data_IF_499886843777
#
_entry.id   IF_499886843777
#
_cell.length_a   1.000
_cell.length_b   1.000
_cell.length_c   1.000
_cell.angle_alpha   90.00
_cell.angle_beta   90.00
_cell.angle_gamma   90.00
#
_symmetry.space_group_name_H-M   'P 1'
#
loop_
_entity.id
_entity.type
_entity.pdbx_description
1 polymer ?
#
# COMPACT_ATOMS: atom_id res chain seq x y z
N UNK A 1 -13.57 -0.58 23.33
CA UNK A 1 -14.04 -0.45 21.96
C UNK A 1 -12.50 -0.88 21.70
N UNK A 2 -11.84 -1.90 21.21
CA UNK A 2 -10.47 -1.89 21.09
C UNK A 2 -10.38 -2.91 19.81
N UNK A 3 -10.66 -2.13 18.60
CA UNK A 3 -9.74 -2.52 17.25
C UNK A 3 -8.60 -2.94 16.93
N UNK A 4 -8.05 -3.75 17.83
CA UNK A 4 -6.69 -4.09 17.70
C UNK A 4 -6.74 -5.27 16.64
N UNK A 5 -6.23 -5.23 15.53
CA UNK A 5 -6.39 -6.08 14.28
C UNK A 5 -5.34 -7.70 14.24
N UNK A 6 -5.81 -8.32 15.14
CA UNK A 6 -5.15 -9.12 15.81
C UNK A 6 -4.87 -9.70 14.58
N UNK A 7 -5.10 -10.15 13.47
CA UNK A 7 -5.36 -11.05 12.14
C UNK A 7 -4.30 -11.44 11.98
N UNK A 8 -2.72 -11.13 12.63
CA UNK A 8 -1.40 -11.13 12.46
C UNK A 8 -0.61 -10.73 10.60
N UNK A 9 -2.02 -10.31 10.42
CA UNK A 9 -1.52 -10.01 8.90
C UNK A 9 -1.01 -8.73 8.39
N UNK A 10 0.53 -8.70 8.11
CA UNK A 10 1.15 -7.75 8.52
C UNK A 10 0.97 -7.19 6.68
N UNK A 11 0.56 -5.93 6.80
CA UNK A 11 0.11 -5.28 5.63
C UNK A 11 1.44 -4.44 5.40
N UNK A 12 1.94 -4.44 4.08
CA UNK A 12 3.64 -3.53 4.01
C UNK A 12 2.92 -2.72 3.36
N UNK A 13 3.21 -1.10 4.03
CA UNK A 13 3.51 0.04 3.68
C UNK A 13 4.77 0.22 2.78
N UNK A 14 4.33 1.01 1.52
CA UNK A 14 5.23 1.63 0.75
C UNK A 14 5.13 3.03 0.70
N UNK A 15 5.93 3.64 0.91
CA UNK A 15 6.27 5.60 0.50
C UNK A 15 6.47 5.28 -0.86
N UNK A 16 5.53 6.05 -1.58
CA UNK A 16 6.04 6.93 -3.04
C UNK A 16 6.10 8.20 -3.05
N UNK A 17 7.49 8.95 -3.94
CA UNK A 17 7.25 9.99 -4.03
C UNK A 17 6.20 11.01 -4.72
N UNK A 18 5.97 11.64 -3.61
CA UNK A 18 4.90 12.53 -4.04
C UNK A 18 4.49 13.33 -5.23
N UNK A 19 5.98 13.81 -5.65
CA UNK A 19 6.12 14.32 -7.11
C UNK A 19 5.95 13.77 -8.51
N UNK A 20 5.31 12.08 -7.84
CA UNK A 20 4.99 11.28 -8.88
C UNK A 20 3.46 10.41 -8.84
N UNK A 21 2.85 11.26 -7.70
CA UNK A 21 1.21 10.94 -7.64
C UNK A 21 1.00 11.07 -8.45
N UNK A 22 0.42 11.99 -9.74
CA UNK A 22 -0.17 11.67 -10.50
C UNK A 22 0.12 10.90 -12.01
N UNK A 23 1.38 10.19 -11.90
CA UNK A 23 1.63 9.41 -12.82
C UNK A 23 1.47 8.20 -12.31
N UNK A 24 1.49 7.54 -11.21
CA UNK A 24 1.24 6.70 -10.62
C UNK A 24 0.00 5.70 -9.83
N UNK A 25 -0.88 7.14 -9.28
CA UNK A 25 -2.06 6.94 -8.92
C UNK A 25 -2.82 5.57 -9.54
N UNK A 26 -2.88 5.96 -10.76
CA UNK A 26 -4.40 4.79 -11.24
C UNK A 26 -3.71 2.69 -11.68
N UNK A 27 -2.03 3.14 -11.18
CA UNK A 27 -1.24 1.90 -11.19
C UNK A 27 -1.27 1.35 -10.05
N UNK A 28 -1.66 1.79 -8.87
CA UNK A 28 -1.31 1.18 -7.73
C UNK A 28 -2.59 0.39 -7.01
N UNK A 29 -3.68 0.42 -7.86
CA UNK A 29 -4.73 -0.52 -7.43
C UNK A 29 -4.10 -2.14 -7.86
N UNK A 30 -3.56 -2.02 -9.21
CA UNK A 30 -3.27 -2.85 -10.31
C UNK A 30 -2.14 -3.56 -9.36
N UNK A 31 -1.19 -3.05 -9.21
CA UNK A 31 -0.18 -3.01 -8.47
C UNK A 31 0.08 -4.21 -7.08
N UNK A 32 -0.71 -3.37 -6.31
CA UNK A 32 -1.66 -4.07 -5.00
C UNK A 32 -2.07 -5.65 -5.79
N UNK A 33 -2.91 -5.60 -6.57
CA UNK A 33 -3.28 -7.06 -6.97
C UNK A 33 -2.61 -7.68 -7.37
N UNK A 34 -1.48 -7.25 -8.15
CA UNK A 34 0.14 -8.41 -8.43
C UNK A 34 0.45 -8.43 -7.72
N UNK A 35 0.68 -8.04 -6.96
CA UNK A 35 1.86 -8.18 -5.47
C UNK A 35 1.14 -8.90 -4.54
N UNK A 36 0.07 -9.14 -4.58
CA UNK A 36 -0.94 -10.19 -3.81
C UNK A 36 -1.05 -11.59 -4.68
N UNK A 37 -1.37 -11.54 -5.66
CA UNK A 37 -1.45 -12.57 -6.52
C UNK A 37 0.32 -13.48 -6.48
N UNK A 38 1.17 -12.66 -6.49
CA UNK A 38 2.19 -13.55 -6.81
C UNK A 38 2.90 -13.83 -5.36
N UNK A 39 2.48 -13.28 -4.22
CA UNK A 39 3.60 -13.03 -2.97
C UNK A 39 2.42 -13.12 -1.71
N UNK A 40 1.08 -13.30 -2.51
CA UNK A 40 0.06 -13.74 -0.63
C UNK A 40 -0.12 -12.45 -0.17
N UNK A 41 1.28 -11.31 -0.38
CA UNK A 41 0.88 -10.40 0.95
C UNK A 41 0.02 -9.06 0.49
N UNK A 42 -0.47 -8.72 1.30
CA UNK A 42 -1.17 -6.98 1.04
C UNK A 42 0.04 -5.94 1.21
N UNK A 43 -0.11 -5.43 0.10
CA UNK A 43 0.94 -4.13 0.05
C UNK A 43 -0.08 -2.97 -0.19
N UNK A 44 0.21 -1.62 0.49
CA UNK A 44 -0.38 -0.43 0.69
C UNK A 44 0.17 0.90 0.30
N UNK A 45 0.27 1.40 -0.93
CA UNK A 45 1.33 2.21 -1.89
C UNK A 45 0.88 3.62 -0.90
N UNK A 46 1.42 4.62 -0.02
CA UNK A 46 1.20 6.01 0.26
C UNK A 46 2.52 7.01 -0.23
N UNK A 47 1.97 8.08 -0.14
CA UNK A 47 2.87 9.43 -0.29
C UNK A 47 3.11 9.85 0.87
N UNK A 48 4.11 10.42 1.39
CA UNK A 48 4.57 11.37 2.41
C UNK A 48 3.88 12.09 2.07
N UNK A 49 3.07 12.41 3.29
CA UNK A 49 2.72 14.26 3.33
C UNK A 49 4.02 15.10 3.80
N UNK A 50 4.71 15.79 2.96
CA UNK A 50 5.46 16.92 3.42
C UNK A 50 4.60 17.32 4.17
N UNK A 51 5.60 17.48 5.29
CA UNK A 51 5.35 18.43 6.95
C UNK A 51 5.59 19.58 6.82
#
# INVERSE_FOLDING_TARGET
MNSNRLDGSKITKVYLEAKERNNTEYKLESMMGVYRKLTGKDVTFEYPVEA
#
